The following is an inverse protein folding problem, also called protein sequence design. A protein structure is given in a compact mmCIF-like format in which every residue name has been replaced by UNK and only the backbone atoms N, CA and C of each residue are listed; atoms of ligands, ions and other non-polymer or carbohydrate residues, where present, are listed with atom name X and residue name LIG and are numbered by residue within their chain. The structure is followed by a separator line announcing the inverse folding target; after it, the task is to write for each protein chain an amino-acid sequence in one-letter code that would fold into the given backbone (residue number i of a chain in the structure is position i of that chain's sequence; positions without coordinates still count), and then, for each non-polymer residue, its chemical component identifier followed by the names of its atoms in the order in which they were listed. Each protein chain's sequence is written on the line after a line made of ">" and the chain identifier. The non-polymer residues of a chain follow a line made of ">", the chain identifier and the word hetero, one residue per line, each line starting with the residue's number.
data_IF_877761021113
#
_entry.id   IF_877761021113
#
_cell.length_a   1.000
_cell.length_b   1.000
_cell.length_c   1.000
_cell.angle_alpha   90.00
_cell.angle_beta   90.00
_cell.angle_gamma   90.00
#
_symmetry.space_group_name_H-M   'P 1'
#
loop_
_entity.id
_entity.type
_entity.pdbx_description
1 polymer ?
#
# COMPACT_ATOMS: atom_id res chain seq x y z
N UNK A 1 -8.96 4.25 11.28
CA UNK A 1 -9.01 4.53 9.43
C UNK A 1 -9.47 2.87 9.21
N UNK A 2 -9.93 2.97 7.99
CA UNK A 2 -10.50 2.04 7.16
C UNK A 2 -9.71 1.25 6.61
N UNK A 3 -9.78 -0.30 6.02
CA UNK A 3 -9.10 -0.93 5.43
C UNK A 3 -9.11 -0.52 3.90
N UNK A 4 -7.90 -0.48 3.23
CA UNK A 4 -8.30 -0.15 1.98
C UNK A 4 -9.02 -1.24 1.01
N UNK A 5 -8.88 -0.40 -0.38
CA UNK A 5 -9.65 -1.37 -1.74
C UNK A 5 -8.12 -1.63 -2.56
N UNK A 6 -7.38 -2.71 -2.94
CA UNK A 6 -6.69 -2.69 -4.08
C UNK A 6 -7.03 -3.98 -5.16
N UNK A 7 -7.31 -3.36 -6.33
CA UNK A 7 -7.54 -4.38 -7.43
C UNK A 7 -6.55 -4.04 -8.75
N UNK A 8 -6.22 -5.06 -9.50
CA UNK A 8 -5.39 -5.15 -10.52
C UNK A 8 -6.53 -5.45 -11.48
N UNK A 9 -6.18 -5.18 -12.59
CA UNK A 9 -7.27 -4.56 -13.90
C UNK A 9 -7.02 -4.78 -14.84
N UNK A 10 -6.90 -5.90 -15.86
CA UNK A 10 -6.53 -5.68 -17.10
C UNK A 10 -7.22 -5.36 -17.88
N UNK A 11 -6.76 -4.51 -18.76
CA UNK A 11 -7.29 -3.08 -19.51
C UNK A 11 -6.17 -3.16 -20.97
N UNK A 12 -6.70 -3.21 -22.23
CA UNK A 12 -6.02 -2.98 -23.46
C UNK A 12 -4.72 -3.41 -23.31
N UNK A 13 -4.28 -5.21 -22.79
CA UNK A 13 -3.64 -6.06 -23.07
C UNK A 13 -1.96 -5.55 -21.52
N UNK A 14 -2.72 -4.02 -21.09
CA UNK A 14 -1.96 -3.87 -19.78
C UNK A 14 -2.46 -3.75 -18.56
N UNK A 15 -1.78 -4.28 -17.07
CA UNK A 15 -2.50 -4.00 -16.06
C UNK A 15 -2.18 -2.99 -15.46
N UNK A 16 -3.46 -2.08 -14.95
CA UNK A 16 -3.91 -1.06 -14.27
C UNK A 16 -4.02 -1.69 -12.75
N UNK A 17 -3.43 -0.73 -11.81
CA UNK A 17 -3.45 -1.32 -10.39
C UNK A 17 -4.24 -0.20 -9.99
N UNK A 18 -5.86 -0.38 -8.78
CA UNK A 18 -6.44 0.78 -8.60
C UNK A 18 -6.12 0.82 -7.20
N UNK A 19 -5.49 1.22 -6.20
CA UNK A 19 -5.75 1.67 -4.73
C UNK A 19 -6.96 2.83 -3.96
N UNK A 20 -7.55 2.42 -3.23
CA UNK A 20 -8.28 2.99 -2.57
C UNK A 20 -8.05 2.85 -0.73
N UNK A 21 -7.61 4.13 0.02
CA UNK A 21 -7.16 4.41 1.11
C UNK A 21 -7.96 5.46 1.98
N UNK A 22 -8.12 5.03 3.40
CA UNK A 22 -8.67 6.41 4.20
C UNK A 22 -7.51 6.52 4.87
N UNK A 23 -7.29 7.95 4.66
CA UNK A 23 -6.32 8.62 5.38
C UNK A 23 -6.64 9.04 7.31
N UNK A 24 -7.81 8.39 7.74
CA UNK A 24 -8.38 8.37 9.14
C UNK A 24 -8.88 9.68 9.76
N UNK A 25 -9.63 9.86 10.90
CA UNK A 25 -9.93 10.96 11.09
C UNK A 25 -9.42 12.17 11.54
N UNK A 26 -8.19 12.08 11.74
CA UNK A 26 -6.98 13.02 12.00
C UNK A 26 -6.62 13.91 10.36
N UNK A 27 -7.02 13.02 9.79
CA UNK A 27 -6.43 13.80 8.37
C UNK A 27 -8.11 13.23 7.15
N UNK A 28 -8.83 13.61 7.44
CA UNK A 28 -10.34 12.98 6.78
C UNK A 28 -10.70 13.37 5.61
N UNK A 29 -9.61 12.33 4.49
CA UNK A 29 -9.66 12.04 3.42
C UNK A 29 -9.74 10.96 2.74
N UNK A 30 -10.30 10.32 1.94
CA UNK A 30 -10.31 9.13 0.75
C UNK A 30 -9.49 9.72 -0.20
N UNK A 31 -8.21 8.68 -0.89
CA UNK A 31 -7.51 8.46 -1.68
C UNK A 31 -7.36 7.66 -2.43
N UNK A 32 -8.00 7.58 -3.98
CA UNK A 32 -7.58 6.55 -4.75
C UNK A 32 -6.93 6.58 -5.97
N UNK A 33 -5.84 6.25 -6.12
CA UNK A 33 -4.82 6.64 -7.23
C UNK A 33 -5.14 5.12 -8.13
N UNK A 34 -5.12 5.21 -9.45
CA UNK A 34 -4.65 4.63 -10.76
C UNK A 34 -3.37 4.61 -10.79
N UNK A 35 -3.03 3.20 -11.34
CA UNK A 35 -1.16 2.98 -11.22
C UNK A 35 -1.25 2.55 -12.80
N UNK A 36 -0.23 1.92 -13.83
CA UNK A 36 0.10 1.50 -14.46
C UNK A 36 1.80 1.10 -14.70
N UNK A 37 2.26 0.57 -14.42
CA UNK A 37 3.92 0.13 -14.78
C UNK A 37 4.53 0.87 -13.61
N UNK A 38 3.47 0.78 -12.71
CA UNK A 38 4.61 1.48 -11.40
C UNK A 38 4.29 3.56 -11.63
N UNK A 39 3.93 4.12 -12.39
CA UNK A 39 3.65 5.47 -12.55
C UNK A 39 1.77 5.71 -12.25
N UNK A 40 1.45 6.69 -11.82
CA UNK A 40 0.79 7.36 -11.51
C UNK A 40 -0.23 7.91 -12.75
N UNK A 41 -1.19 7.56 -13.20
CA UNK A 41 -1.67 8.11 -13.89
C UNK A 41 -3.14 8.49 -13.51
N UNK A 42 -4.02 8.61 -12.30
CA UNK A 42 -5.02 9.59 -12.15
C UNK A 42 -4.95 9.67 -10.22
N UNK A 43 -4.87 10.68 -9.50
CA UNK A 43 -5.30 10.72 -8.38
C UNK A 43 -6.80 11.24 -8.18
N UNK A 44 -7.72 10.70 -7.13
CA UNK A 44 -8.85 11.55 -6.87
C UNK A 44 -8.79 11.40 -4.86
N UNK A 45 -9.08 12.69 -4.76
CA UNK A 45 -9.02 12.86 -3.17
C UNK A 45 -10.94 13.04 -2.81
N UNK A 46 -11.19 13.10 -1.86
CA UNK A 46 -11.96 13.60 -1.27
C UNK A 46 -11.99 13.45 0.05
N UNK A 47 -12.67 14.81 0.78
CA UNK A 47 -12.77 14.84 1.80
C UNK A 47 -14.14 15.05 2.46
N UNK A 48 -14.32 14.09 3.71
CA UNK A 48 -15.04 13.60 4.47
C UNK A 48 -15.28 14.63 5.92
N UNK A 49 -14.62 15.21 5.97
CA UNK A 49 -14.55 16.13 7.49
C UNK A 49 -16.11 16.84 7.97
N UNK A 50 -16.79 16.48 6.94
CA UNK A 50 -18.07 17.44 7.31
C UNK A 50 -18.92 16.13 8.11
N UNK A 51 -18.90 15.15 8.24
CA UNK A 51 -19.32 14.01 8.63
C UNK A 51 -18.89 12.96 9.79
N UNK A 52 -17.51 13.78 10.20
CA UNK A 52 -16.58 13.30 10.93
C UNK A 52 -17.19 13.25 12.73
N UNK A 53 -18.09 13.43 12.81
CA UNK A 53 -19.04 13.68 13.70
C UNK A 53 -20.21 13.38 14.05
N UNK A 54 -20.24 11.77 12.69
CA UNK A 54 -21.53 11.33 12.37
C UNK A 54 -21.33 9.80 13.46
N UNK A 55 -22.43 9.16 14.11
CA UNK A 55 -22.35 8.21 14.79
C UNK A 55 -21.79 6.83 13.41
N UNK A 56 -22.61 6.79 12.73
CA UNK A 56 -22.46 6.01 11.42
C UNK A 56 -20.77 6.54 10.66
N UNK A 57 -20.23 6.57 10.91
CA UNK A 57 -18.59 7.26 10.36
C UNK A 57 -18.38 6.34 9.46
N UNK A 58 -17.86 5.41 10.06
CA UNK A 58 -17.32 3.94 9.43
C UNK A 58 -18.05 3.49 8.49
N UNK A 59 -19.02 3.54 8.50
CA UNK A 59 -19.90 2.48 7.42
C UNK A 59 -19.94 4.13 6.18
N UNK A 60 -20.01 4.91 6.37
CA UNK A 60 -20.49 6.13 5.25
C UNK A 60 -19.01 5.95 4.72
N UNK A 61 -18.03 6.48 5.35
CA UNK A 61 -16.77 6.51 4.82
C UNK A 61 -16.41 5.07 3.85
N UNK A 62 -16.56 3.82 4.56
CA UNK A 62 -16.82 2.69 3.94
C UNK A 62 -17.48 2.98 1.84
N UNK A 63 -19.05 3.22 2.54
CA UNK A 63 -19.55 3.27 1.13
C UNK A 63 -19.00 4.12 0.25
N UNK A 64 -18.24 5.95 0.45
CA UNK A 64 -17.79 6.56 -0.53
C UNK A 64 -16.14 5.70 -1.14
N UNK A 65 -15.71 5.30 -0.15
CA UNK A 65 -14.34 4.49 -0.43
C UNK A 65 -14.88 3.65 -1.82
N UNK A 66 -15.82 2.76 -1.58
CA UNK A 66 -16.28 1.93 -2.65
C UNK A 66 -16.54 2.59 -3.88
N UNK A 67 -17.88 4.16 -3.52
CA UNK A 67 -18.11 4.66 -4.71
C UNK A 67 -16.94 5.21 -5.21
N UNK A 68 -16.01 5.52 -4.93
CA UNK A 68 -14.90 6.41 -5.60
C UNK A 68 -13.94 5.45 -6.18
N UNK A 69 -13.62 4.02 -5.63
CA UNK A 69 -13.22 3.27 -6.29
C UNK A 69 -13.96 2.32 -7.56
N UNK A 70 -15.27 2.52 -7.45
CA UNK A 70 -15.99 1.85 -8.76
C UNK A 70 -16.31 2.89 -9.70
N UNK A 71 -15.82 4.17 -9.13
CA UNK A 71 -16.06 5.35 -10.23
C UNK A 71 -14.56 5.41 -11.23
N UNK A 72 -13.18 5.17 -10.10
CA UNK A 72 -12.19 5.33 -10.61
C UNK A 72 -12.13 3.69 -12.20
N UNK A 73 -12.97 2.65 -11.37
CA UNK A 73 -12.58 1.78 -12.48
C UNK A 73 -13.46 1.57 -13.97
N UNK A 74 -14.56 2.25 -13.41
CA UNK A 74 -15.69 3.52 -14.87
C UNK A 74 -15.18 4.14 -15.76
N UNK A 75 -14.06 4.96 -15.15
CA UNK A 75 -13.41 5.90 -15.84
C UNK A 75 -12.39 5.10 -16.25
N UNK A 76 -11.75 4.13 -16.44
CA UNK A 76 -10.91 3.40 -16.67
C UNK A 76 -11.30 2.76 -18.17
N UNK A 77 -12.20 2.07 -17.62
CA UNK A 77 -13.40 1.38 -18.89
C UNK A 77 -13.20 2.09 -19.94
N UNK A 78 -13.66 3.27 -19.54
CA UNK A 78 -14.62 4.02 -20.38
C UNK A 78 -13.62 4.85 -21.46
N UNK A 79 -12.01 4.41 -20.87
CA UNK A 79 -10.53 5.07 -22.09
C UNK A 79 -10.72 6.87 -21.79
N UNK A 80 -10.93 6.95 -20.25
CA UNK A 80 -10.78 8.50 -19.85
C UNK A 80 -8.78 8.53 -20.05
N UNK A 81 -8.42 7.56 -19.97
CA UNK A 81 -7.08 7.51 -19.73
C UNK A 81 -6.26 7.31 -20.30
N UNK A 82 -6.73 7.06 -22.19
CA UNK A 82 -5.95 6.42 -22.71
C UNK A 82 -5.77 7.75 -23.64
N UNK A 83 -6.46 8.88 -23.19
CA UNK A 83 -6.00 10.05 -24.02
C UNK A 83 -5.18 10.97 -22.99
N UNK A 84 -4.74 10.83 -21.96
CA UNK A 84 -4.26 11.32 -20.92
C UNK A 84 -2.61 10.76 -20.61
N UNK A 85 -1.89 10.73 -21.80
CA UNK A 85 -0.41 10.38 -21.94
C UNK A 85 -0.38 11.82 -22.09
N UNK A 86 -0.52 13.10 -21.02
CA UNK A 86 0.09 14.21 -21.63
C UNK A 86 -1.04 15.62 -20.06
N UNK A 87 -1.60 14.60 -19.43
CA UNK A 87 -2.49 15.67 -18.61
C UNK A 87 -1.68 15.51 -17.32
N UNK A 88 -0.95 16.41 -16.96
CA UNK A 88 -0.38 17.58 -16.16
C UNK A 88 -0.80 17.31 -14.75
N UNK A 89 0.06 15.94 -13.91
CA UNK A 89 -0.31 16.10 -12.15
C UNK A 89 -0.66 17.32 -11.56
N UNK A 90 -2.28 17.95 -11.43
CA UNK A 90 -2.85 18.72 -10.76
C UNK A 90 -1.82 18.48 -9.67
N UNK A 91 -1.46 19.79 -9.49
CA UNK A 91 -0.54 20.09 -8.49
C UNK A 91 -0.81 19.81 -7.00
N UNK A 92 0.10 18.42 -6.55
CA UNK A 92 -0.42 18.22 -4.81
C UNK A 92 0.38 19.79 -4.30
N UNK A 93 0.48 20.95 -3.68
CA UNK A 93 1.52 21.17 -2.92
C UNK A 93 2.25 19.89 -2.38
N UNK A 94 3.85 20.33 -2.99
CA UNK A 94 4.74 19.28 -2.35
C UNK A 94 5.14 19.02 -1.06
N UNK A 95 4.62 18.26 -0.27
CA UNK A 95 4.64 18.23 1.37
C UNK A 95 6.26 17.42 0.87
N UNK A 96 7.56 17.46 1.54
CA UNK A 96 8.96 17.34 1.29
C UNK A 96 8.68 15.92 1.62
N UNK A 97 9.41 15.07 0.18
CA UNK A 97 9.93 13.75 -0.18
C UNK A 97 10.76 13.60 0.48
N UNK A 98 10.58 12.37 1.27
CA UNK A 98 11.67 11.93 1.91
C UNK A 98 12.61 11.50 0.71
N UNK A 99 14.24 11.71 0.70
CA UNK A 99 14.85 11.49 0.63
C UNK A 99 15.08 10.21 0.13
N UNK A 100 15.09 9.74 -1.19
CA UNK A 100 15.81 8.00 -1.44
C UNK A 100 16.98 7.78 -1.01
N UNK A 101 17.54 8.06 0.38
CA UNK A 101 18.72 7.27 0.85
C UNK A 101 19.20 6.15 0.34
N UNK A 102 20.17 6.12 -0.94
CA UNK A 102 20.72 5.34 -0.88
C UNK A 102 20.97 4.12 -0.20
N UNK A 103 20.23 2.76 0.07
CA UNK A 103 20.85 1.97 0.94
C UNK A 103 22.84 1.42 0.69
N UNK A 104 23.33 2.53 1.89
CA UNK A 104 24.51 2.28 2.04
C UNK A 104 24.56 0.21 2.06
N UNK A 105 24.57 -0.33 1.35
CA UNK A 105 25.69 -1.92 1.33
C UNK A 105 26.82 -1.15 2.34
N UNK A 106 26.22 -1.55 3.56
CA UNK A 106 27.11 -1.90 4.82
C UNK A 106 27.42 -3.04 4.83
N UNK A 107 28.85 -3.75 3.63
CA UNK A 107 29.40 -4.76 3.54
C UNK A 107 29.89 -5.38 5.16
N UNK A 108 29.26 -6.35 5.68
CA UNK A 108 29.45 -6.73 6.75
C UNK A 108 30.93 -7.42 6.57
N UNK A 109 31.78 -7.41 6.17
CA UNK A 109 32.94 -8.46 6.88
C UNK A 109 32.57 -8.72 8.35
N UNK A 110 32.64 -10.48 8.00
CA UNK A 110 32.24 -10.97 8.88
C UNK A 110 33.80 -11.60 9.52
N UNK A 111 34.20 -11.14 10.57
CA UNK A 111 34.95 -11.17 11.40
C UNK A 111 34.83 -12.12 12.23
N UNK A 112 35.26 -13.23 12.30
CA UNK A 112 35.57 -14.53 12.94
C UNK A 112 35.28 -14.30 14.61
N UNK A 113 34.02 -14.21 15.10
CA UNK A 113 34.64 -14.38 16.74
C UNK A 113 33.82 -13.83 17.91
N UNK A 114 33.55 -14.95 19.06
CA UNK A 114 32.71 -14.78 20.41
C UNK A 114 31.24 -14.10 20.52
N UNK A 115 30.86 -15.03 20.58
CA UNK A 115 29.52 -14.46 22.02
C UNK A 115 28.89 -13.41 22.17
N UNK A 116 27.64 -13.48 21.63
CA UNK A 116 26.51 -12.45 22.14
C UNK A 116 24.87 -13.52 22.27
N UNK A 117 24.06 -13.75 22.79
CA UNK A 117 23.12 -14.81 23.01
C UNK A 117 22.13 -13.28 22.96
N UNK A 118 21.86 -13.28 21.85
CA UNK A 118 20.50 -12.41 21.01
C UNK A 118 19.20 -13.36 21.39
N UNK A 119 17.94 -12.89 21.83
CA UNK A 119 16.77 -14.00 22.01
C UNK A 119 16.11 -13.96 21.18
N UNK A 120 16.78 -13.44 19.62
CA UNK A 120 15.98 -14.13 18.41
C UNK A 120 17.66 -14.96 18.21
N UNK A 121 17.05 -16.31 17.80
CA UNK A 121 17.93 -17.24 16.95
C UNK A 121 18.64 -16.77 15.64
N UNK A 122 20.16 -16.34 16.21
CA UNK A 122 20.88 -15.89 15.02
C UNK A 122 21.62 -16.55 14.28
N UNK A 123 20.43 -17.29 13.77
CA UNK A 123 20.57 -17.98 12.46
C UNK A 123 19.95 -17.67 11.34
N UNK A 124 20.15 -16.26 10.73
CA UNK A 124 19.36 -15.53 9.99
C UNK A 124 19.48 -15.92 8.10
N UNK A 125 19.85 -17.32 8.27
CA UNK A 125 19.69 -18.07 6.81
C UNK A 125 20.27 -19.41 7.18
N UNK A 126 18.39 -20.04 7.72
CA UNK A 126 18.62 -21.94 7.84
C UNK A 126 18.08 -22.24 6.41
N UNK A 127 19.17 -23.30 5.94
CA UNK A 127 18.27 -24.12 4.69
C UNK A 127 17.15 -24.69 4.35
N UNK A 128 16.19 -24.39 5.94
CA UNK A 128 14.86 -25.06 6.30
C UNK A 128 14.09 -24.63 5.26
N UNK A 129 13.27 -25.25 4.42
CA UNK A 129 12.18 -24.45 3.64
C UNK A 129 10.56 -23.80 5.10
N UNK A 130 10.81 -22.79 4.69
CA UNK A 130 9.48 -22.14 5.44
C UNK A 130 8.33 -23.00 6.15
N UNK A 131 7.93 -23.98 5.37
CA UNK A 131 6.87 -24.69 5.80
C UNK A 131 7.60 -25.63 6.62
N UNK A 132 8.73 -25.75 7.17
CA UNK A 132 9.82 -26.71 7.79
C UNK A 132 9.83 -25.45 9.44
N UNK A 133 9.93 -24.35 9.26
CA UNK A 133 9.83 -23.25 10.12
C UNK A 133 8.77 -23.48 10.98
N UNK A 134 7.45 -23.19 9.92
CA UNK A 134 6.30 -23.08 10.36
C UNK A 134 5.49 -24.61 11.33
N UNK A 135 5.99 -25.49 10.77
CA UNK A 135 5.90 -26.73 10.92
C UNK A 135 6.07 -26.91 12.75
N UNK A 136 7.55 -26.31 12.85
CA UNK A 136 7.92 -26.71 13.78
C UNK A 136 7.93 -25.53 15.34
N UNK A 137 6.87 -24.06 14.86
CA UNK A 137 6.54 -24.06 15.79
C UNK A 137 5.34 -23.82 16.28
N UNK A 138 4.51 -24.20 15.62
CA UNK A 138 3.10 -25.17 15.34
C UNK A 138 3.02 -26.54 16.31
N UNK A 139 3.89 -26.86 16.10
CA UNK A 139 4.32 -28.62 17.10
C UNK A 139 4.89 -27.72 18.85
N UNK A 140 5.44 -26.95 18.54
CA UNK A 140 5.73 -25.89 20.27
C UNK A 140 4.66 -25.55 20.85
N UNK A 141 3.53 -25.45 20.23
CA UNK A 141 1.74 -25.27 20.99
C UNK A 141 1.39 -25.95 21.76
N UNK A 142 1.63 -27.60 21.89
CA UNK A 142 0.97 -28.21 22.56
C UNK A 142 1.89 -28.56 24.09
N UNK A 143 1.78 -27.54 24.52
CA UNK A 143 1.92 -28.34 26.70
C UNK A 143 1.23 -27.29 27.01
#
# INVERSE_FOLDING_TARGET
>A
MLPGYNHNIKYHEEIYHIQTEDSGVENPHIITLLYKGGNILARRKTSYADIVKNENLNEVVRELMQEQHKQMLRDLKGGLFDKAKGMEASQVPEAPAPTPAPPEAKTIDIDKGDDVESPFGGDLISDRSLDEVILSYLAQDEK
#
